data_IF_140767756001
#
_entry.id   IF_140767756001
#
_cell.length_a   1.000
_cell.length_b   1.000
_cell.length_c   1.000
_cell.angle_alpha   90.00
_cell.angle_beta   90.00
_cell.angle_gamma   90.00
#
_symmetry.space_group_name_H-M   'P 1'
#
loop_
_entity.id
_entity.type
_entity.pdbx_description
1 polymer ?
#
# COMPACT_ATOMS: atom_id res chain seq x y z
N UNK A 1 -9.61 36.26 -10.74
CA UNK A 1 -8.95 35.45 -9.71
C UNK A 1 -9.71 34.08 -9.01
N UNK A 2 -10.08 32.93 -10.40
CA UNK A 2 -10.63 31.86 -9.47
C UNK A 2 -9.97 30.57 -10.39
N UNK A 3 -8.97 29.64 -10.55
CA UNK A 3 -8.98 28.46 -10.87
C UNK A 3 -7.52 27.73 -11.20
N UNK A 4 -7.21 27.65 -9.77
CA UNK A 4 -5.98 26.66 -9.08
C UNK A 4 -6.73 25.15 -8.45
N UNK A 5 -7.29 25.28 -8.03
CA UNK A 5 -8.22 24.21 -7.69
C UNK A 5 -8.85 23.01 -8.09
N UNK A 6 -8.77 22.83 -9.24
CA UNK A 6 -9.40 21.85 -10.62
C UNK A 6 -8.23 20.94 -10.77
N UNK A 7 -6.86 20.99 -10.52
CA UNK A 7 -5.94 20.44 -11.33
C UNK A 7 -5.46 20.07 -10.19
N UNK A 8 -5.24 20.03 -8.90
CA UNK A 8 -4.73 18.60 -7.57
C UNK A 8 -5.98 17.60 -7.83
N UNK A 9 -7.30 17.57 -7.93
CA UNK A 9 -7.99 16.50 -7.92
C UNK A 9 -7.77 15.77 -9.06
N UNK A 10 -6.84 16.20 -9.87
CA UNK A 10 -6.83 15.36 -11.02
C UNK A 10 -5.90 14.10 -10.91
N UNK A 11 -4.42 14.97 -10.53
CA UNK A 11 -3.75 13.84 -10.48
C UNK A 11 -3.28 13.19 -9.34
N UNK A 12 -3.99 13.38 -8.50
CA UNK A 12 -4.12 12.07 -7.19
C UNK A 12 -4.93 10.84 -7.59
N UNK A 13 -6.21 11.56 -8.51
CA UNK A 13 -7.09 10.02 -9.39
C UNK A 13 -5.84 9.84 -10.44
N UNK A 14 -4.68 10.08 -10.92
CA UNK A 14 -4.10 8.91 -11.41
C UNK A 14 -3.10 8.07 -11.15
N UNK A 15 -2.71 9.15 -9.82
CA UNK A 15 -1.49 8.41 -9.11
C UNK A 15 -2.11 6.94 -8.31
N UNK A 16 -3.20 6.69 -7.87
CA UNK A 16 -3.40 5.37 -7.54
C UNK A 16 -4.22 4.23 -8.97
N UNK A 17 -3.92 4.89 -9.81
CA UNK A 17 -4.13 3.92 -10.76
C UNK A 17 -3.03 3.53 -11.63
N UNK A 18 -2.03 4.46 -11.38
CA UNK A 18 -0.70 3.86 -12.01
C UNK A 18 0.35 2.97 -10.80
N UNK A 19 -0.41 3.68 -9.29
CA UNK A 19 0.05 2.48 -8.07
C UNK A 19 -0.52 0.90 -8.49
N UNK A 20 -1.69 0.86 -8.83
CA UNK A 20 -2.39 -0.47 -8.96
C UNK A 20 -1.83 -1.32 -10.18
N UNK A 21 -1.21 -0.71 -11.22
CA UNK A 21 -0.86 -1.00 -12.41
C UNK A 21 0.58 -1.34 -12.22
N UNK A 22 1.34 -0.66 -11.16
CA UNK A 22 2.39 -1.23 -11.26
C UNK A 22 2.79 -2.26 -10.32
N UNK A 23 1.92 -2.48 -9.30
CA UNK A 23 1.64 -3.45 -8.46
C UNK A 23 1.20 -4.81 -9.20
N UNK A 24 0.66 -4.61 -10.12
CA UNK A 24 0.17 -5.81 -11.19
C UNK A 24 1.62 -5.82 -12.08
N UNK A 25 2.57 -4.82 -12.08
CA UNK A 25 3.73 -5.06 -12.94
C UNK A 25 4.23 -5.83 -11.95
N UNK A 26 4.33 -5.62 -10.55
CA UNK A 26 5.32 -6.32 -9.35
C UNK A 26 4.92 -7.81 -9.49
N UNK A 27 3.71 -8.43 -10.15
CA UNK A 27 3.02 -9.07 -9.91
C UNK A 27 2.26 -9.81 -8.73
N UNK A 28 2.11 -8.47 -7.93
CA UNK A 28 1.53 -8.80 -6.71
C UNK A 28 -0.28 -8.65 -6.55
N UNK A 29 -0.87 -7.96 -7.47
CA UNK A 29 -2.14 -8.28 -8.03
C UNK A 29 -2.28 -9.51 -9.13
N UNK A 30 -3.27 -9.57 -9.61
CA UNK A 30 -3.39 -10.22 -10.89
C UNK A 30 -3.84 -9.05 -11.76
N UNK A 31 -3.90 -9.16 -13.08
CA UNK A 31 -3.89 -8.25 -14.15
C UNK A 31 -5.58 -8.10 -14.29
N UNK A 32 -6.58 -8.91 -13.97
CA UNK A 32 -7.93 -8.96 -14.31
C UNK A 32 -8.40 -8.45 -12.75
N UNK A 33 -7.62 -7.80 -11.69
CA UNK A 33 -7.46 -7.41 -10.00
C UNK A 33 -8.68 -6.48 -10.81
N UNK A 34 -9.78 -6.57 -9.45
CA UNK A 34 -10.58 -5.24 -9.27
C UNK A 34 -10.06 -3.86 -9.18
N UNK A 35 -9.09 -3.74 -8.90
CA UNK A 35 -8.36 -2.44 -8.70
C UNK A 35 -7.91 -2.01 -10.29
N UNK A 36 -8.06 -3.03 -11.14
CA UNK A 36 -7.44 -2.32 -12.01
C UNK A 36 -8.59 -1.93 -13.73
N UNK A 37 -10.18 -2.59 -12.50
CA UNK A 37 -11.19 -1.61 -14.16
C UNK A 37 -11.23 -0.40 -13.98
N UNK A 38 -11.82 0.12 -15.01
CA UNK A 38 -12.22 1.29 -15.20
C UNK A 38 -13.25 2.10 -14.50
N UNK A 39 -14.31 1.37 -13.66
CA UNK A 39 -15.07 1.66 -13.27
C UNK A 39 -14.32 1.09 -10.95
N UNK A 40 -13.25 0.82 -11.09
CA UNK A 40 -12.93 0.91 -9.70
C UNK A 40 -12.62 2.56 -8.99
N UNK A 41 -12.36 2.32 -7.80
CA UNK A 41 -12.16 3.32 -6.81
C UNK A 41 -11.13 3.22 -6.26
N UNK A 42 -10.31 4.27 -5.64
CA UNK A 42 -9.10 4.12 -4.45
C UNK A 42 -9.31 3.87 -3.13
N UNK A 43 -10.47 3.48 -3.04
CA UNK A 43 -11.29 2.58 -2.03
C UNK A 43 -10.61 0.78 -1.90
N UNK A 44 -10.72 0.68 -3.53
CA UNK A 44 -10.68 -0.93 -3.65
C UNK A 44 -9.12 -1.23 -3.40
N UNK A 45 -8.14 -0.43 -3.83
CA UNK A 45 -6.64 -0.03 -3.78
C UNK A 45 -6.54 -0.10 -2.26
N UNK A 46 -6.86 1.00 -1.23
CA UNK A 46 -6.61 1.31 0.13
C UNK A 46 -7.00 -0.16 0.97
N UNK A 47 -8.30 -0.58 0.42
CA UNK A 47 -9.25 -2.14 1.33
C UNK A 47 -7.95 -3.60 0.98
N UNK A 48 -7.40 -3.42 -0.33
CA UNK A 48 -6.49 -4.63 -0.76
C UNK A 48 -5.21 -4.31 0.47
N UNK A 49 -4.44 -3.43 0.30
CA UNK A 49 -3.25 -2.78 0.86
C UNK A 49 -3.04 -2.83 2.67
N UNK A 50 -4.96 -2.81 3.18
CA UNK A 50 -5.13 -2.61 4.53
C UNK A 50 -4.56 -3.49 5.42
N UNK A 51 -4.42 -4.75 5.15
CA UNK A 51 -4.21 -6.03 5.85
C UNK A 51 -2.47 -6.08 6.17
N UNK A 52 -1.80 -5.14 5.21
CA UNK A 52 0.20 -5.13 5.18
C UNK A 52 -0.22 -6.23 4.42
N UNK A 53 -0.64 -7.23 3.95
CA UNK A 53 0.02 -8.71 2.96
C UNK A 53 0.30 -8.62 1.72
N UNK A 54 -0.30 -7.75 1.08
CA UNK A 54 0.15 -7.02 -0.41
C UNK A 54 1.73 -6.46 -0.19
N UNK A 55 1.82 -5.14 1.07
CA UNK A 55 3.26 -4.41 1.47
C UNK A 55 4.14 -5.62 1.96
N UNK A 56 3.78 -6.69 2.26
CA UNK A 56 4.75 -7.63 2.75
C UNK A 56 5.16 -8.64 1.47
N UNK A 57 4.58 -8.57 0.77
CA UNK A 57 4.78 -9.21 -0.50
C UNK A 57 5.87 -8.09 -1.24
N UNK A 58 5.12 -7.12 -1.69
CA UNK A 58 6.21 -6.38 -2.33
C UNK A 58 7.20 -6.42 -1.98
N UNK A 59 7.91 -5.77 -0.51
CA UNK A 59 9.21 -5.90 -0.02
C UNK A 59 9.86 -6.82 -0.05
N UNK A 60 9.23 -8.29 -0.04
CA UNK A 60 9.74 -9.77 -0.15
C UNK A 60 10.14 -10.16 -1.97
N UNK A 61 9.31 -9.43 -2.74
CA UNK A 61 9.77 -9.40 -4.37
C UNK A 61 10.79 -8.42 -3.96
N UNK A 62 11.21 -7.40 -4.06
CA UNK A 62 12.15 -6.54 -3.92
C UNK A 62 13.79 -7.40 -3.14
N UNK A 63 12.95 -7.72 -2.04
CA UNK A 63 14.42 -8.36 -1.23
C UNK A 63 13.87 -9.45 -0.56
N UNK A 64 14.00 -10.82 -0.39
CA UNK A 64 13.53 -11.92 0.14
C UNK A 64 13.74 -11.87 1.44
N UNK A 65 14.97 -10.61 1.84
CA UNK A 65 15.83 -10.78 3.54
C UNK A 65 14.74 -9.39 3.88
N UNK A 66 14.46 -9.13 3.47
CA UNK A 66 13.61 -7.56 3.80
C UNK A 66 13.00 -7.43 5.11
N UNK A 67 12.92 -9.30 5.54
CA UNK A 67 11.42 -9.17 6.99
C UNK A 67 11.74 -10.65 7.02
N UNK A 68 11.74 -11.57 8.43
CA UNK A 68 11.66 -12.70 8.97
C UNK A 68 9.83 -13.14 8.59
N UNK A 69 10.08 -14.21 7.89
CA UNK A 69 8.72 -14.67 7.61
C UNK A 69 8.12 -15.12 8.87
N UNK A 70 8.81 -15.72 9.90
CA UNK A 70 8.10 -16.14 11.25
C UNK A 70 6.64 -14.23 11.84
N UNK A 71 7.21 -13.63 11.38
CA UNK A 71 6.57 -12.18 12.05
C UNK A 71 5.39 -11.99 10.63
N UNK A 72 5.44 -12.46 9.93
CA UNK A 72 4.83 -11.93 8.60
C UNK A 72 3.16 -12.80 8.99
N UNK A 73 2.14 -12.10 9.09
CA UNK A 73 0.96 -13.01 8.97
C UNK A 73 0.10 -12.62 7.95
N UNK A 74 -0.05 -14.29 7.08
CA UNK A 74 -0.09 -14.14 5.67
C UNK A 74 -1.95 -14.56 5.77
N UNK A 75 -2.23 -14.67 6.91
CA UNK A 75 -3.90 -14.94 6.80
C UNK A 75 -4.18 -13.76 8.47
N UNK A 76 -4.43 -12.68 7.94
CA UNK A 76 -4.93 -11.93 9.23
C UNK A 76 -6.16 -11.50 9.77
N UNK A 77 -7.26 -11.67 8.88
CA UNK A 77 -8.54 -12.40 9.34
C UNK A 77 -9.11 -10.82 9.69
N UNK A 78 -8.38 -9.61 9.08
CA UNK A 78 -8.77 -8.39 9.32
C UNK A 78 -8.57 -8.15 11.24
N UNK A 79 -8.14 -9.34 11.57
CA UNK A 79 -7.38 -8.62 13.02
C UNK A 79 -7.01 -7.74 13.36
N UNK A 80 -7.07 -6.84 13.93
CA UNK A 80 -6.07 -5.13 13.92
C UNK A 80 -5.24 -5.74 14.33
N UNK A 81 -4.82 -6.27 15.54
CA UNK A 81 -3.20 -6.22 15.92
C UNK A 81 -2.26 -7.09 14.62
N UNK A 82 -3.41 -8.24 14.00
CA UNK A 82 -2.02 -9.23 13.09
C UNK A 82 -2.13 -8.27 12.00
N UNK A 83 -2.73 -6.90 11.49
CA UNK A 83 -2.82 -6.06 10.13
C UNK A 83 -1.78 -4.85 10.23
N UNK A 84 -2.27 -4.26 11.85
CA UNK A 84 -1.05 -3.51 12.16
C UNK A 84 0.33 -4.04 12.15
N UNK A 85 0.64 -5.08 12.58
CA UNK A 85 2.07 -6.03 12.42
C UNK A 85 2.64 -6.20 11.35
N UNK A 86 1.68 -6.55 10.40
CA UNK A 86 2.26 -6.45 8.98
C UNK A 86 2.52 -5.64 8.25
N UNK A 87 1.95 -4.11 8.52
CA UNK A 87 2.24 -2.89 8.14
C UNK A 87 3.20 -2.50 8.72
N UNK A 88 3.96 -2.25 10.09
CA UNK A 88 4.88 -2.48 10.59
C UNK A 88 6.48 -3.02 10.11
N UNK A 89 5.49 -4.46 9.78
CA UNK A 89 7.07 -5.33 9.12
C UNK A 89 7.14 -4.58 7.92
N UNK A 90 6.63 -3.99 7.36
CA UNK A 90 6.81 -3.32 5.53
C UNK A 90 7.53 -2.25 5.76
N UNK A 91 6.69 -1.22 6.83
CA UNK A 91 7.70 0.18 6.98
C UNK A 91 8.62 -0.19 7.68
N UNK A 92 9.47 -1.21 8.45
CA UNK A 92 10.88 -1.14 8.98
C UNK A 92 11.60 -1.50 8.06
N UNK A 93 10.97 -2.76 7.29
CA UNK A 93 11.79 -2.92 6.08
C UNK A 93 11.89 -1.74 5.02
N UNK A 94 10.90 -0.66 4.76
CA UNK A 94 11.24 0.27 3.85
C UNK A 94 12.66 1.04 4.50
N UNK A 95 13.08 1.12 5.92
CA UNK A 95 13.68 1.26 6.54
C UNK A 95 15.07 1.39 6.64
N UNK A 96 15.09 0.13 6.82
CA UNK A 96 16.24 -0.92 6.94
C UNK A 96 16.99 -1.56 5.66
N UNK A 97 16.08 -2.15 4.61
CA UNK A 97 16.34 -2.90 3.52
C UNK A 97 16.44 -1.43 2.37
N UNK A 98 15.27 -0.82 2.42
CA UNK A 98 15.45 0.29 1.00
C UNK A 98 16.32 1.49 1.31
N UNK A 99 16.22 1.71 2.76
CA UNK A 99 17.04 3.08 3.03
C UNK A 99 15.87 4.18 2.97
N UNK A 100 14.70 4.35 2.94
CA UNK A 100 13.65 5.47 3.07
C UNK A 100 13.31 6.01 4.60
N UNK A 101 13.67 7.45 4.55
CA UNK A 101 13.52 7.79 5.77
C UNK A 101 12.50 7.91 6.36
N UNK A 102 12.10 8.10 7.64
CA UNK A 102 10.85 7.95 8.33
C UNK A 102 9.96 9.11 7.70
N UNK A 103 10.43 10.29 7.89
CA UNK A 103 9.97 11.57 7.41
C UNK A 103 9.05 11.41 6.19
N UNK A 104 9.34 10.49 5.11
CA UNK A 104 8.38 10.23 3.82
C UNK A 104 7.72 8.86 4.12
N UNK A 105 7.82 8.29 5.09
CA UNK A 105 6.78 6.54 5.83
C UNK A 105 5.62 7.40 6.56
N UNK A 106 4.59 6.73 5.90
CA UNK A 106 2.87 6.91 6.65
C UNK A 106 3.06 5.90 7.76
N UNK A 107 2.05 6.16 8.97
CA UNK A 107 1.82 5.77 10.20
C UNK A 107 1.04 4.86 10.02
N UNK A 108 0.50 3.15 10.49
CA UNK A 108 0.93 1.98 10.13
C UNK A 108 -0.92 2.12 10.36
N UNK A 109 -1.69 2.97 11.07
CA UNK A 109 -3.26 3.16 11.95
C UNK A 109 -3.44 4.41 10.24
N UNK A 110 -3.14 4.84 9.84
CA UNK A 110 -3.13 5.87 8.35
C UNK A 110 -3.85 4.54 7.64
N UNK A 111 -3.14 3.72 7.08
CA UNK A 111 -3.41 2.65 6.03
C UNK A 111 -4.82 1.63 6.74
N UNK A 112 -4.74 1.45 7.84
CA UNK A 112 -5.36 0.53 8.49
C UNK A 112 -6.84 1.10 8.76
N UNK A 113 -6.50 2.52 9.46
CA UNK A 113 -8.30 3.47 9.25
C UNK A 113 -8.65 3.69 8.14
N UNK A 114 -7.87 3.78 6.91
CA UNK A 114 -8.30 4.09 5.73
C UNK A 114 -8.50 6.20 5.84
N UNK A 115 -7.57 6.66 6.93
CA UNK A 115 -7.79 8.21 7.44
C UNK A 115 -7.07 9.17 6.21
N UNK A 116 -5.93 8.72 5.75
CA UNK A 116 -5.09 9.55 5.00
C UNK A 116 -4.32 8.77 3.95
N UNK A 117 -5.34 8.04 2.88
CA UNK A 117 -4.61 7.38 2.04
C UNK A 117 -4.37 8.21 0.99
N UNK A 118 -4.59 9.29 0.87
CA UNK A 118 -3.86 10.24 -0.17
C UNK A 118 -2.48 11.06 0.02
N UNK A 119 -1.82 10.64 1.24
CA UNK A 119 -0.75 11.21 1.24
C UNK A 119 0.82 10.29 1.13
#
# INVERSE_FOLDING_TARGET
>A
MATVTATSNTMVAELWRECAAWLTRCNIIPNDHRANHLDSDIKVLATILRDGVLLCNLANFFDPSSFDRKDFNRKPQMAHFLCIQNIKLFLEACKTNFGLKEADLFEPTMLYDLTNFHR
#
